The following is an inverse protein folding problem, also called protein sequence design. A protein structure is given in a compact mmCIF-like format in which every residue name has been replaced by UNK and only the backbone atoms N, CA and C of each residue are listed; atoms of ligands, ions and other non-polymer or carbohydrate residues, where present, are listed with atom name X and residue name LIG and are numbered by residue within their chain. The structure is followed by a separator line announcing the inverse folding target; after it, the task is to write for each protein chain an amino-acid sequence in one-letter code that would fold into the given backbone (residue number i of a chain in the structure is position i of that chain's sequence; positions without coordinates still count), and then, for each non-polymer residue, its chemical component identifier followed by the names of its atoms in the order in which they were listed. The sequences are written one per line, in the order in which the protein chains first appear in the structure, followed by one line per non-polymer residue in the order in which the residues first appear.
data_IF_884182807390
#
_entry.id   IF_884182807390
#
_cell.length_a   1.000
_cell.length_b   1.000
_cell.length_c   1.000
_cell.angle_alpha   90.00
_cell.angle_beta   90.00
_cell.angle_gamma   90.00
#
_symmetry.space_group_name_H-M   'P 1'
#
loop_
_entity.id
_entity.type
_entity.pdbx_description
1 polymer ?
#
# COMPACT_ATOMS: atom_id res chain seq x y z
N UNK A 1 -20.02 40.54 8.84
CA UNK A 1 -20.02 39.48 9.20
C UNK A 1 -19.41 38.34 8.87
N UNK A 2 -18.53 37.55 9.83
CA UNK A 2 -17.35 36.78 9.67
C UNK A 2 -18.49 35.21 9.11
N UNK A 3 -18.18 34.73 8.06
CA UNK A 3 -19.20 33.77 7.80
C UNK A 3 -18.87 32.55 8.72
N UNK A 4 -20.13 32.43 10.04
CA UNK A 4 -20.04 30.94 10.41
C UNK A 4 -20.03 29.68 10.02
N UNK A 5 -19.41 29.18 9.73
CA UNK A 5 -18.99 27.88 9.10
C UNK A 5 -19.53 26.60 10.29
N UNK A 6 -20.60 25.90 10.08
CA UNK A 6 -20.53 24.90 11.08
C UNK A 6 -20.48 23.34 10.45
N UNK A 7 -19.75 22.93 11.16
CA UNK A 7 -19.13 21.56 10.38
C UNK A 7 -19.99 20.53 10.36
N UNK A 8 -20.32 19.93 9.28
CA UNK A 8 -20.76 18.64 8.99
C UNK A 8 -20.01 17.54 9.60
N UNK A 9 -20.60 16.37 9.97
CA UNK A 9 -20.10 15.30 11.01
C UNK A 9 -19.56 14.15 10.38
N UNK A 10 -18.56 14.78 8.78
CA UNK A 10 -17.93 14.20 8.21
C UNK A 10 -16.93 14.88 7.81
N UNK A 11 -15.81 14.07 8.31
CA UNK A 11 -14.75 14.64 8.39
C UNK A 11 -14.20 16.06 7.86
N UNK A 12 -13.83 16.69 8.75
CA UNK A 12 -12.84 18.36 8.99
C UNK A 12 -12.30 18.45 7.65
N UNK A 13 -12.54 19.34 6.65
CA UNK A 13 -11.67 19.73 5.93
C UNK A 13 -10.93 21.26 5.99
N UNK A 14 -10.03 21.12 6.71
CA UNK A 14 -9.07 22.45 7.25
C UNK A 14 -8.42 22.88 6.41
N UNK A 15 -9.24 24.34 5.84
CA UNK A 15 -8.95 24.55 4.55
C UNK A 15 -8.58 26.19 5.29
N UNK A 16 -6.77 25.82 4.94
CA UNK A 16 -5.84 27.30 4.93
C UNK A 16 -5.39 28.18 3.92
N UNK A 17 -5.98 29.40 4.44
CA UNK A 17 -5.69 30.56 3.02
C UNK A 17 -3.87 30.91 3.58
N UNK A 18 -3.23 30.41 1.61
CA UNK A 18 -1.96 30.86 2.13
C UNK A 18 -2.15 32.40 2.08
N UNK A 19 -0.90 32.70 2.98
CA UNK A 19 -0.61 34.45 3.25
C UNK A 19 -0.45 35.33 1.78
N UNK A 20 -0.81 36.61 1.88
CA UNK A 20 -0.46 37.34 0.24
C UNK A 20 1.30 37.15 0.24
N UNK A 21 2.02 37.09 1.18
CA UNK A 21 3.68 37.13 0.78
C UNK A 21 3.89 36.25 -0.33
N UNK A 22 2.91 34.86 -0.29
CA UNK A 22 3.54 33.74 -0.93
C UNK A 22 3.25 33.79 -2.31
N UNK A 23 2.33 34.56 -2.67
CA UNK A 23 1.42 34.98 -3.87
C UNK A 23 2.51 36.27 -4.71
N UNK A 24 3.27 36.75 -4.00
CA UNK A 24 3.43 38.12 -4.43
C UNK A 24 4.55 37.83 -5.57
N UNK A 25 4.98 36.42 -5.39
CA UNK A 25 6.05 36.24 -6.73
C UNK A 25 5.30 35.32 -7.63
N UNK A 26 3.95 35.66 -7.80
CA UNK A 26 3.03 34.84 -8.77
C UNK A 26 2.28 35.84 -9.68
N UNK A 27 2.10 36.77 -9.08
CA UNK A 27 1.23 38.03 -10.16
C UNK A 27 1.87 37.78 -11.81
N UNK A 28 1.61 37.40 -12.82
CA UNK A 28 1.24 37.24 -14.09
C UNK A 28 2.05 35.42 -14.42
N UNK A 29 2.45 35.05 -13.06
CA UNK A 29 2.50 33.13 -13.71
C UNK A 29 1.71 32.58 -13.88
N UNK A 30 1.93 31.74 -15.02
CA UNK A 30 0.67 31.39 -15.67
C UNK A 30 0.53 29.63 -15.00
N UNK A 31 -0.60 28.92 -15.48
CA UNK A 31 -0.79 27.34 -14.23
C UNK A 31 0.55 26.42 -14.17
N UNK A 32 1.52 27.12 -14.76
CA UNK A 32 3.10 26.01 -14.38
C UNK A 32 3.75 26.91 -13.12
N UNK A 33 3.33 27.89 -12.72
CA UNK A 33 4.17 28.90 -11.83
C UNK A 33 3.25 28.18 -10.39
N UNK A 34 1.75 27.96 -10.28
CA UNK A 34 0.79 27.77 -9.55
C UNK A 34 1.13 26.16 -9.52
N UNK A 35 1.37 25.59 -10.33
CA UNK A 35 1.96 23.92 -10.09
C UNK A 35 3.29 23.70 -9.28
N UNK A 36 4.11 24.38 -9.78
CA UNK A 36 5.28 24.52 -9.09
C UNK A 36 5.28 25.13 -7.91
N UNK A 37 4.72 25.69 -7.00
CA UNK A 37 4.28 26.34 -5.69
C UNK A 37 3.83 25.27 -5.05
N UNK A 38 2.47 24.59 -5.75
CA UNK A 38 2.02 23.43 -4.94
C UNK A 38 2.52 22.39 -4.80
N UNK A 39 3.72 22.10 -6.11
CA UNK A 39 4.69 21.09 -5.85
C UNK A 39 5.42 20.96 -4.50
N UNK A 40 5.82 22.19 -4.14
CA UNK A 40 6.93 22.70 -3.12
C UNK A 40 6.13 22.60 -1.65
N UNK A 41 5.13 23.21 -1.70
CA UNK A 41 4.00 23.11 -0.28
C UNK A 41 3.63 22.01 0.18
N UNK A 42 3.57 20.73 -1.28
CA UNK A 42 3.06 19.58 -1.04
C UNK A 42 4.32 18.88 -0.33
N UNK A 43 5.55 18.70 -0.70
CA UNK A 43 6.78 18.23 -0.38
C UNK A 43 7.06 18.65 0.67
N UNK A 44 6.58 20.05 1.07
CA UNK A 44 7.47 20.50 2.52
C UNK A 44 6.58 20.04 3.88
N UNK A 45 5.22 19.97 3.51
CA UNK A 45 4.32 19.53 4.81
C UNK A 45 3.50 18.70 3.95
N UNK A 46 3.58 17.52 4.85
CA UNK A 46 2.82 16.21 4.74
C UNK A 46 1.23 16.27 5.55
N UNK A 47 1.02 17.39 5.88
CA UNK A 47 -0.32 17.63 6.21
C UNK A 47 -1.41 18.24 5.34
N UNK A 48 -0.56 18.79 4.50
CA UNK A 48 -1.17 19.28 3.20
C UNK A 48 -1.98 18.53 2.20
N UNK A 49 -2.94 18.32 1.79
CA UNK A 49 -3.37 17.24 0.95
C UNK A 49 -3.43 17.93 -0.49
N UNK A 50 -4.16 18.97 -0.86
CA UNK A 50 -4.07 19.95 -1.95
C UNK A 50 -4.16 21.03 -2.28
N UNK A 51 -3.76 21.84 -3.46
CA UNK A 51 -3.70 23.57 -3.55
C UNK A 51 -4.42 23.99 -4.20
N UNK A 52 -5.85 24.55 -3.99
CA UNK A 52 -6.57 24.92 -4.46
C UNK A 52 -6.69 26.52 -5.23
N UNK A 53 -6.42 26.55 -6.53
CA UNK A 53 -6.56 27.74 -7.20
C UNK A 53 -8.23 28.20 -7.39
N UNK A 54 -8.77 29.39 -6.93
CA UNK A 54 -10.03 30.10 -7.26
C UNK A 54 -9.63 31.37 -7.47
N UNK A 55 -10.22 31.56 -9.01
CA UNK A 55 -10.26 32.70 -9.46
C UNK A 55 -10.57 33.80 -8.93
N UNK A 56 -10.20 35.20 -9.16
CA UNK A 56 -10.82 36.34 -8.94
C UNK A 56 -12.30 36.72 -9.44
N UNK A 57 -12.56 36.54 -10.50
CA UNK A 57 -13.90 36.54 -11.30
C UNK A 57 -13.84 34.99 -11.81
N UNK A 58 -15.38 34.42 -12.08
CA UNK A 58 -15.62 33.23 -12.12
C UNK A 58 -16.25 33.71 -13.86
N UNK A 59 -15.50 32.91 -14.66
CA UNK A 59 -16.01 32.78 -16.04
C UNK A 59 -15.39 31.65 -16.60
N UNK A 60 -16.14 30.99 -17.93
CA UNK A 60 -16.02 29.96 -18.20
C UNK A 60 -14.27 29.65 -18.84
N UNK A 61 -13.38 30.62 -18.73
CA UNK A 61 -12.09 30.70 -19.35
C UNK A 61 -11.21 30.68 -17.78
N UNK A 62 -11.62 30.47 -17.05
CA UNK A 62 -10.89 30.64 -15.40
C UNK A 62 -11.65 29.78 -14.41
N UNK A 63 -11.94 28.26 -15.27
CA UNK A 63 -11.94 26.93 -14.18
C UNK A 63 -10.98 27.75 -13.01
N UNK A 64 -11.79 26.84 -12.02
CA UNK A 64 -11.10 26.34 -10.55
C UNK A 64 -10.25 25.04 -10.82
N UNK A 65 -9.17 25.27 -10.35
CA UNK A 65 -7.71 24.37 -10.72
C UNK A 65 -7.19 24.10 -8.82
N UNK A 66 -7.78 22.67 -8.76
CA UNK A 66 -6.78 21.80 -8.08
C UNK A 66 -5.41 21.27 -8.18
N UNK A 67 -4.53 21.21 -7.40
CA UNK A 67 -3.52 21.08 -7.60
C UNK A 67 -3.25 19.41 -7.05
N UNK A 68 -3.07 18.12 -6.86
CA UNK A 68 -2.97 17.48 -6.14
C UNK A 68 -1.45 16.38 -6.65
N UNK A 69 -1.32 15.55 -5.38
CA UNK A 69 0.00 14.72 -5.99
C UNK A 69 -1.19 13.02 -5.66
N UNK A 70 -0.67 11.89 -6.63
CA UNK A 70 -1.69 11.24 -6.89
C UNK A 70 -1.18 9.87 -6.75
N UNK A 71 0.32 10.22 -5.85
CA UNK A 71 1.16 9.55 -5.34
C UNK A 71 0.99 9.71 -3.98
N UNK A 72 0.45 10.61 -3.00
CA UNK A 72 -0.15 10.48 -1.54
C UNK A 72 -1.16 10.52 -1.62
N UNK A 73 -1.68 8.99 -0.31
CA UNK A 73 -3.47 9.14 -0.30
C UNK A 73 -3.74 10.02 0.66
N UNK A 74 -2.85 11.07 0.98
CA UNK A 74 -3.88 11.82 1.99
C UNK A 74 -4.28 13.12 0.77
N UNK A 75 -3.55 13.30 -0.43
CA UNK A 75 -3.18 14.10 -1.37
C UNK A 75 -4.62 13.30 -2.60
N UNK A 76 -5.06 12.32 -2.54
CA UNK A 76 -5.85 11.61 -3.31
C UNK A 76 -7.32 11.59 -2.49
N UNK A 77 -7.35 11.38 -1.24
CA UNK A 77 -8.55 11.59 -0.14
C UNK A 77 -8.93 13.04 -0.08
N UNK A 78 -8.06 13.99 0.06
CA UNK A 78 -8.05 15.27 0.29
C UNK A 78 -8.95 15.89 -1.31
N UNK A 79 -8.46 15.59 -2.77
CA UNK A 79 -9.05 15.33 -3.59
C UNK A 79 -10.57 15.15 -4.01
N UNK A 80 -10.64 14.05 -3.59
CA UNK A 80 -12.41 13.57 -3.31
C UNK A 80 -12.91 13.97 -3.02
N UNK A 81 -12.97 14.56 -1.71
CA UNK A 81 -13.59 15.39 -0.79
C UNK A 81 -13.60 16.58 -1.31
N UNK A 82 -12.76 17.80 -1.88
CA UNK A 82 -13.06 18.66 -2.30
C UNK A 82 -13.65 18.49 -3.64
N UNK A 83 -13.98 17.89 -4.56
CA UNK A 83 -14.58 17.45 -5.70
C UNK A 83 -16.05 17.46 -4.84
N UNK A 84 -16.24 16.15 -4.50
CA UNK A 84 -17.53 16.15 -3.35
C UNK A 84 -18.16 17.29 -2.96
N UNK A 85 -17.47 18.29 -1.92
CA UNK A 85 -17.72 19.54 -1.49
C UNK A 85 -18.33 20.48 -2.74
N UNK A 86 -17.38 20.97 -3.64
CA UNK A 86 -17.73 21.66 -4.74
C UNK A 86 -19.28 21.06 -5.96
N UNK A 87 -19.31 19.58 -5.74
CA UNK A 87 -20.39 19.23 -6.00
C UNK A 87 -21.54 19.74 -5.57
N UNK A 88 -22.00 19.37 -4.05
CA UNK A 88 -22.54 19.63 -3.32
C UNK A 88 -23.15 21.75 -3.44
N UNK A 89 -21.97 22.00 -3.41
CA UNK A 89 -22.29 23.82 -3.66
C UNK A 89 -22.70 23.83 -4.62
N UNK A 90 -22.38 23.31 -5.69
CA UNK A 90 -22.95 23.47 -7.17
C UNK A 90 -24.04 23.35 -7.09
N UNK A 91 -24.77 22.37 -6.62
CA UNK A 91 -25.92 21.82 -6.83
C UNK A 91 -26.59 22.54 -5.69
N UNK A 92 -26.53 23.17 -4.49
CA UNK A 92 -27.27 24.30 -3.53
C UNK A 92 -27.47 25.17 -4.19
N UNK A 93 -26.24 25.70 -4.99
CA UNK A 93 -26.44 27.21 -5.33
C UNK A 93 -26.86 27.43 -6.56
N UNK A 94 -27.34 26.23 -7.65
CA UNK A 94 -27.63 26.59 -8.99
C UNK A 94 -29.52 25.93 -8.28
N UNK A 95 -29.51 25.55 -7.74
CA UNK A 95 -30.95 24.90 -6.60
C UNK A 95 -31.67 26.33 -5.96
N UNK A 96 -30.76 27.24 -5.84
CA UNK A 96 -31.18 27.85 -4.83
C UNK A 96 -31.52 29.29 -6.47
N UNK A 97 -30.70 29.30 -6.84
CA UNK A 97 -30.34 30.65 -8.71
C UNK A 97 -31.73 30.08 -9.22
N UNK A 98 -32.31 28.76 -9.43
CA UNK A 98 -32.99 28.23 -10.22
C UNK A 98 -34.57 29.32 -9.45
N UNK A 99 -34.22 28.87 -8.06
CA UNK A 99 -35.88 29.00 -6.86
C UNK A 99 -36.07 30.80 -8.02
N UNK A 100 -34.94 30.83 -7.36
CA UNK A 100 -34.97 32.77 -7.26
C UNK A 100 -35.01 33.56 -8.58
N UNK A 101 -35.02 32.83 -9.64
CA UNK A 101 -34.53 33.17 -11.15
C UNK A 101 -35.86 32.76 -12.19
N UNK A 102 -36.19 31.46 -11.14
CA UNK A 102 -37.36 30.79 -12.28
C UNK A 102 -36.11 30.47 -13.87
N UNK A 103 -35.59 30.44 -13.47
CA UNK A 103 -34.18 29.42 -14.65
C UNK A 103 -34.05 28.12 -14.67
N UNK A 104 -34.30 27.47 -15.91
CA UNK A 104 -33.79 26.10 -15.79
C UNK A 104 -32.53 25.78 -15.27
N UNK A 105 -32.61 24.91 -14.83
CA UNK A 105 -31.41 24.21 -13.82
C UNK A 105 -30.73 23.86 -14.81
N UNK A 106 -30.92 23.19 -16.24
CA UNK A 106 -29.92 22.70 -17.25
C UNK A 106 -29.53 23.70 -17.66
N UNK A 107 -29.81 25.18 -17.54
CA UNK A 107 -29.19 25.85 -18.34
C UNK A 107 -28.06 26.94 -17.97
N UNK A 108 -28.00 26.01 -16.17
CA UNK A 108 -26.79 26.69 -15.50
C UNK A 108 -25.41 25.74 -16.00
N UNK A 109 -24.24 26.49 -16.63
CA UNK A 109 -23.66 26.02 -16.64
C UNK A 109 -22.33 25.12 -15.30
N UNK A 110 -22.42 23.93 -15.40
CA UNK A 110 -21.52 23.67 -14.47
C UNK A 110 -20.06 24.28 -14.36
N UNK A 111 -19.86 24.14 -12.59
CA UNK A 111 -18.32 24.76 -12.43
C UNK A 111 -17.72 23.64 -12.80
N UNK A 112 -16.65 24.04 -13.85
CA UNK A 112 -15.72 22.99 -14.25
C UNK A 112 -14.65 23.14 -13.12
N UNK A 113 -14.34 22.04 -12.69
CA UNK A 113 -12.90 21.95 -11.85
C UNK A 113 -12.02 21.18 -12.72
N UNK A 114 -10.77 21.88 -12.95
CA UNK A 114 -10.11 20.91 -13.25
C UNK A 114 -9.01 20.65 -12.25
N UNK A 115 -8.85 19.06 -12.70
CA UNK A 115 -7.87 18.65 -11.57
C UNK A 115 -6.19 18.29 -12.21
N UNK A 116 -5.24 19.32 -11.34
CA UNK A 116 -3.96 18.87 -12.13
C UNK A 116 -2.73 17.77 -11.08
N UNK A 117 -2.58 16.43 -11.58
CA UNK A 117 -2.18 15.49 -10.91
C UNK A 117 -0.29 16.31 -11.10
N UNK A 118 0.42 16.31 -10.04
CA UNK A 118 1.98 16.70 -9.92
C UNK A 118 2.42 15.55 -9.79
N UNK A 119 2.11 14.48 -10.29
CA UNK A 119 2.75 13.28 -9.63
C UNK A 119 3.54 13.12 -11.05
N UNK A 120 4.76 12.71 -11.18
CA UNK A 120 5.20 12.63 -12.49
C UNK A 120 5.26 10.66 -12.58
N UNK A 121 5.39 10.63 -14.23
CA UNK A 121 5.58 9.28 -14.44
C UNK A 121 6.37 8.26 -14.05
N UNK A 122 7.54 8.90 -13.21
CA UNK A 122 8.47 7.86 -12.65
C UNK A 122 8.14 7.93 -11.04
N UNK A 123 6.76 8.49 -10.35
CA UNK A 123 6.68 8.71 -8.81
C UNK A 123 5.36 7.97 -8.91
N UNK A 124 4.74 7.65 -10.19
CA UNK A 124 3.29 6.95 -10.13
C UNK A 124 3.88 5.73 -10.59
N UNK A 125 4.71 5.37 -11.36
CA UNK A 125 5.39 3.80 -11.63
C UNK A 125 5.68 3.64 -10.46
N UNK A 126 6.30 3.83 -9.45
CA UNK A 126 7.27 3.50 -8.12
C UNK A 126 5.73 3.26 -7.04
N UNK A 127 4.65 3.91 -7.34
CA UNK A 127 3.88 3.88 -6.66
C UNK A 127 3.26 2.24 -6.97
N UNK A 128 2.74 2.04 -8.10
CA UNK A 128 2.43 0.74 -8.31
C UNK A 128 3.02 -0.50 -7.95
N UNK A 129 4.53 -0.03 -8.53
CA UNK A 129 5.37 -1.24 -7.75
C UNK A 129 5.23 -1.40 -6.58
N UNK A 130 5.20 -0.19 -5.09
CA UNK A 130 5.47 -0.21 -4.32
C UNK A 130 3.68 -0.88 -3.45
N UNK A 131 2.92 -0.65 -4.10
CA UNK A 131 1.38 -1.76 -3.96
C UNK A 131 1.62 -3.21 -4.60
N UNK A 132 2.27 -3.49 -5.62
CA UNK A 132 2.01 -4.51 -6.18
C UNK A 132 3.08 -5.24 -5.40
N UNK A 133 4.58 -5.28 -5.51
CA UNK A 133 5.74 -5.69 -5.07
C UNK A 133 5.27 -6.51 -3.67
N UNK A 134 5.13 -5.67 -2.51
CA UNK A 134 4.65 -6.31 -1.33
C UNK A 134 3.85 -7.56 -1.42
N UNK A 135 2.61 -7.24 -1.86
CA UNK A 135 1.61 -8.00 -2.41
C UNK A 135 2.50 -9.41 -3.11
N UNK A 136 3.40 -9.39 -4.00
CA UNK A 136 3.95 -10.37 -4.87
C UNK A 136 5.19 -11.31 -3.72
N UNK A 137 5.26 -10.78 -3.29
CA UNK A 137 6.61 -11.22 -2.27
C UNK A 137 5.74 -12.25 -1.06
N UNK A 138 4.42 -11.76 -0.24
CA UNK A 138 3.72 -12.50 0.05
C UNK A 138 3.38 -13.70 -0.40
N UNK A 139 2.72 -13.73 -1.59
CA UNK A 139 2.36 -14.45 -2.31
C UNK A 139 3.34 -15.60 -2.61
N UNK A 140 4.92 -15.21 -3.11
CA UNK A 140 5.63 -16.16 -3.21
C UNK A 140 6.16 -16.89 -2.21
N UNK A 141 6.30 -16.32 -0.68
CA UNK A 141 6.46 -16.44 0.51
C UNK A 141 5.56 -17.54 0.79
N UNK A 142 4.56 -17.39 0.98
CA UNK A 142 3.47 -18.69 0.83
C UNK A 142 3.32 -19.78 0.31
N UNK A 143 3.51 -19.87 -0.87
CA UNK A 143 3.36 -20.48 -2.50
C UNK A 143 5.08 -21.35 -2.28
N UNK A 144 6.00 -20.40 -1.62
CA UNK A 144 7.11 -21.01 -1.81
C UNK A 144 7.85 -22.19 -0.76
N UNK A 145 6.98 -22.14 0.35
CA UNK A 145 6.63 -22.88 1.25
C UNK A 145 5.47 -23.79 1.39
N UNK A 146 4.48 -23.64 0.70
CA UNK A 146 3.68 -24.33 0.54
C UNK A 146 3.68 -26.02 0.70
N UNK A 147 3.87 -26.49 -0.80
CA UNK A 147 4.41 -27.92 -1.24
C UNK A 147 5.88 -28.52 -0.11
N UNK A 148 6.99 -27.94 0.09
CA UNK A 148 7.43 -28.46 1.17
C UNK A 148 6.87 -28.36 2.53
N UNK A 149 6.35 -27.92 2.82
CA UNK A 149 5.13 -28.04 3.94
C UNK A 149 4.12 -28.81 4.20
N UNK A 150 3.73 -29.47 3.33
CA UNK A 150 2.66 -30.36 2.65
C UNK A 150 3.74 -31.95 2.58
N UNK A 151 4.84 -32.12 1.79
CA UNK A 151 5.65 -33.21 1.47
C UNK A 151 6.89 -33.40 2.76
N UNK A 152 7.08 -32.20 3.70
CA UNK A 152 7.90 -33.02 4.71
C UNK A 152 6.84 -33.48 5.69
N UNK A 153 5.33 -33.00 5.52
CA UNK A 153 4.63 -33.20 6.85
C UNK A 153 3.77 -34.73 6.78
N UNK A 154 2.75 -34.12 6.06
CA UNK A 154 1.96 -35.21 5.42
C UNK A 154 2.68 -36.17 4.84
N UNK A 155 2.83 -36.00 3.52
CA UNK A 155 4.36 -36.99 2.67
C UNK A 155 4.64 -37.47 3.28
N UNK A 156 5.56 -37.60 4.12
CA UNK A 156 6.37 -38.53 5.11
C UNK A 156 5.78 -39.45 5.95
N UNK A 157 4.49 -38.68 6.02
CA UNK A 157 3.34 -39.88 7.16
C UNK A 157 2.54 -41.19 5.40
N UNK A 158 2.09 -40.34 4.61
CA UNK A 158 2.12 -41.20 3.55
C UNK A 158 2.71 -42.33 3.15
N UNK A 159 4.05 -41.73 2.59
CA UNK A 159 5.19 -42.89 2.86
C UNK A 159 5.65 -43.30 3.50
N UNK A 160 4.93 -43.77 5.25
CA UNK A 160 5.06 -44.40 6.09
C UNK A 160 6.74 -44.23 6.28
N UNK A 161 7.51 -42.97 6.08
CA UNK A 161 9.18 -42.54 7.01
C UNK A 161 8.83 -41.94 7.79
N UNK A 162 7.83 -41.35 8.57
CA UNK A 162 7.92 -40.73 9.56
C UNK A 162 7.98 -41.56 11.03
N UNK A 163 7.47 -43.27 10.10
CA UNK A 163 8.11 -43.99 11.74
C UNK A 163 9.52 -44.26 11.39
N UNK A 164 10.19 -44.25 10.46
CA UNK A 164 11.70 -44.08 10.63
C UNK A 164 12.72 -43.04 11.59
N UNK A 165 11.73 -41.91 11.28
CA UNK A 165 12.07 -40.79 11.93
C UNK A 165 12.25 -40.73 13.04
N UNK A 166 10.80 -40.84 13.69
CA UNK A 166 10.92 -41.26 15.33
C UNK A 166 11.24 -42.35 15.81
N UNK A 167 12.14 -43.20 15.21
CA UNK A 167 12.74 -43.88 15.68
C UNK A 167 14.20 -43.61 15.94
N UNK A 168 14.56 -42.40 15.60
CA UNK A 168 15.92 -41.56 15.53
C UNK A 168 16.01 -41.09 17.18
N UNK A 169 17.45 -41.23 17.56
CA UNK A 169 17.27 -40.74 18.74
C UNK A 169 17.68 -39.19 19.04
N UNK A 170 17.00 -38.58 18.46
CA UNK A 170 16.77 -37.21 18.54
C UNK A 170 15.63 -36.52 19.35
N UNK A 171 15.78 -35.36 19.80
CA UNK A 171 13.99 -34.64 20.38
C UNK A 171 13.51 -34.27 19.15
N UNK A 172 12.08 -34.52 19.62
CA UNK A 172 10.61 -34.08 18.60
C UNK A 172 10.73 -33.04 17.73
N UNK A 173 11.28 -31.89 18.62
CA UNK A 173 10.72 -30.44 18.97
C UNK A 173 12.33 -30.06 17.98
N UNK A 174 13.36 -30.92 18.12
CA UNK A 174 14.56 -30.62 17.06
C UNK A 174 13.86 -31.21 15.63
N UNK A 175 13.80 -32.45 15.19
CA UNK A 175 13.23 -33.04 14.23
C UNK A 175 11.91 -31.74 13.51
N UNK A 176 10.96 -31.53 14.38
CA UNK A 176 10.18 -30.45 13.67
C UNK A 176 10.54 -29.07 13.94
N UNK A 177 11.12 -28.73 14.14
CA UNK A 177 12.17 -27.39 14.09
C UNK A 177 13.00 -27.26 12.78
N UNK A 178 13.85 -28.49 12.22
CA UNK A 178 14.59 -29.24 11.14
C UNK A 178 13.56 -28.98 9.90
N UNK A 179 12.50 -29.51 9.94
CA UNK A 179 11.26 -29.43 8.94
C UNK A 179 11.31 -27.65 8.79
N UNK A 180 10.74 -27.22 9.74
CA UNK A 180 10.23 -25.52 9.34
C UNK A 180 11.67 -24.83 8.85
N UNK A 181 12.21 -25.18 9.14
CA UNK A 181 13.73 -24.19 8.23
C UNK A 181 13.90 -24.73 7.27
N UNK A 182 13.74 -25.81 6.98
CA UNK A 182 13.77 -26.66 5.55
C UNK A 182 12.75 -25.86 4.60
N UNK A 183 10.95 -26.01 5.36
CA UNK A 183 10.73 -24.92 4.12
C UNK A 183 10.65 -23.36 4.25
N UNK A 184 11.56 -22.93 5.23
CA UNK A 184 11.74 -21.61 5.15
C UNK A 184 12.83 -21.25 4.26
N UNK A 185 13.93 -22.21 4.65
CA UNK A 185 14.82 -21.98 3.40
C UNK A 185 14.17 -22.51 1.80
N UNK A 186 13.06 -23.56 1.91
CA UNK A 186 12.70 -23.22 0.75
C UNK A 186 11.79 -22.16 0.11
N UNK A 187 10.70 -21.81 0.70
CA UNK A 187 10.01 -20.16 0.50
C UNK A 187 11.31 -18.90 0.53
N UNK A 188 12.54 -19.25 1.57
CA UNK A 188 13.16 -17.96 1.15
C UNK A 188 13.85 -17.64 -0.40
N UNK A 189 14.35 -19.02 -1.33
CA UNK A 189 14.75 -19.78 -2.70
C UNK A 189 13.59 -18.64 -3.25
N UNK A 190 12.17 -18.99 -3.23
CA UNK A 190 11.25 -18.44 -4.05
C UNK A 190 10.92 -17.02 -4.01
N UNK A 191 10.79 -16.61 -2.38
CA UNK A 191 10.95 -15.45 -2.36
C UNK A 191 12.12 -14.75 -3.38
N UNK A 192 13.13 -15.19 -2.76
CA UNK A 192 14.54 -14.14 -3.14
C UNK A 192 14.43 -14.16 -4.56
N UNK A 193 14.23 -15.46 -5.64
CA UNK A 193 14.22 -15.17 -6.86
C UNK A 193 13.11 -14.60 -7.60
N UNK A 194 11.72 -14.42 -7.20
CA UNK A 194 10.95 -13.36 -7.67
C UNK A 194 11.34 -12.12 -7.06
N UNK A 195 11.93 -12.07 -6.29
CA UNK A 195 12.55 -10.32 -6.12
C UNK A 195 13.27 -10.35 -7.19
N UNK A 196 14.03 -11.13 -7.78
CA UNK A 196 15.21 -10.65 -8.64
C UNK A 196 14.83 -10.67 -9.75
N UNK A 197 13.81 -11.59 -10.06
CA UNK A 197 12.95 -11.54 -11.12
C UNK A 197 12.42 -10.63 -11.65
N UNK A 198 11.43 -9.69 -10.67
CA UNK A 198 10.87 -8.57 -10.67
C UNK A 198 11.60 -7.32 -11.05
N UNK A 199 13.09 -7.36 -10.21
CA UNK A 199 13.97 -6.13 -10.34
C UNK A 199 14.57 -5.75 -12.09
N UNK A 200 14.72 -7.19 -12.34
CA UNK A 200 15.20 -7.80 -13.92
C UNK A 200 14.16 -7.11 -15.32
N UNK A 201 12.95 -7.22 -14.35
CA UNK A 201 11.55 -7.41 -15.36
C UNK A 201 11.06 -6.02 -15.28
N UNK A 202 11.20 -4.87 -14.22
CA UNK A 202 10.28 -4.06 -13.79
C UNK A 202 10.90 -3.07 -14.84
N UNK A 203 12.09 -2.65 -15.34
CA UNK A 203 12.49 -2.04 -16.04
C UNK A 203 11.99 -2.10 -17.33
N UNK A 204 12.22 -3.61 -17.93
CA UNK A 204 12.06 -4.13 -19.30
C UNK A 204 9.73 -3.57 -19.35
N UNK A 205 9.02 -4.12 -18.67
CA UNK A 205 7.52 -3.74 -18.46
C UNK A 205 7.11 -2.55 -18.81
N UNK A 206 8.07 -1.65 -17.92
CA UNK A 206 7.40 -0.02 -17.98
C UNK A 206 7.67 0.26 -19.27
N UNK A 207 8.80 0.40 -20.08
CA UNK A 207 9.62 0.61 -21.02
C UNK A 207 8.81 0.81 -22.09
N UNK A 208 7.28 -0.43 -21.91
CA UNK A 208 7.21 -1.38 -23.05
C UNK A 208 5.62 -0.47 -23.00
N UNK A 209 5.32 0.17 -21.71
CA UNK A 209 4.12 1.20 -21.45
C UNK A 209 3.94 2.40 -22.06
N UNK A 210 5.33 2.87 -22.50
CA UNK A 210 6.06 4.00 -23.09
C UNK A 210 5.94 5.03 -21.93
N UNK A 211 6.39 4.52 -20.53
CA UNK A 211 6.78 5.35 -19.75
C UNK A 211 8.44 5.56 -19.38
N UNK A 212 8.86 6.38 -19.88
CA UNK A 212 10.37 6.53 -19.17
C UNK A 212 10.61 6.71 -17.88
N UNK A 213 10.01 5.17 -17.35
CA UNK A 213 10.26 5.21 -16.30
C UNK A 213 11.47 4.57 -15.52
N UNK A 214 12.48 5.47 -14.84
CA UNK A 214 14.03 4.78 -14.66
C UNK A 214 13.32 4.14 -13.47
N UNK A 215 13.06 2.57 -13.14
CA UNK A 215 12.87 1.64 -11.64
C UNK A 215 13.90 1.49 -11.39
N UNK A 216 14.42 2.12 -10.47
CA UNK A 216 15.73 1.89 -9.52
C UNK A 216 15.46 1.20 -8.23
N UNK A 217 15.21 0.02 -8.05
CA UNK A 217 14.95 -0.72 -6.81
C UNK A 217 16.33 0.08 -6.08
N UNK A 218 15.72 0.52 -5.05
CA UNK A 218 16.85 0.86 -4.35
C UNK A 218 17.51 -0.27 -3.59
N UNK A 219 18.29 -0.45 -3.83
CA UNK A 219 19.89 -1.65 -3.59
C UNK A 219 19.32 -1.44 -1.57
N UNK A 220 19.69 -0.17 -0.77
CA UNK A 220 19.24 -0.51 0.44
C UNK A 220 18.07 -0.78 0.79
N UNK A 221 16.28 -0.39 -0.13
CA UNK A 221 15.14 -0.86 0.68
C UNK A 221 15.77 -2.54 0.68
N UNK A 222 15.77 -3.11 -0.24
CA UNK A 222 15.89 -4.73 -0.75
C UNK A 222 16.89 -4.92 0.37
N UNK A 223 17.86 -4.74 0.83
CA UNK A 223 18.67 -5.07 2.25
C UNK A 223 17.91 -4.65 3.48
N UNK A 224 17.39 -3.56 3.58
CA UNK A 224 16.13 -3.75 4.85
C UNK A 224 14.91 -4.74 5.05
N UNK A 225 14.42 -4.98 3.29
CA UNK A 225 13.48 -6.04 3.16
C UNK A 225 13.78 -7.24 3.83
N UNK A 226 14.47 -7.40 3.29
CA UNK A 226 15.45 -9.10 3.40
C UNK A 226 15.38 -9.92 4.87
N UNK A 227 15.74 -9.04 5.72
CA UNK A 227 15.60 -9.42 7.13
C UNK A 227 13.92 -9.67 7.59
N UNK A 228 13.21 -8.72 7.12
CA UNK A 228 12.04 -9.36 7.60
C UNK A 228 11.09 -10.28 6.71
N UNK A 229 11.37 -10.18 5.63
CA UNK A 229 11.27 -11.54 4.33
C UNK A 229 11.55 -12.80 5.36
N UNK A 230 12.84 -12.51 5.63
CA UNK A 230 12.91 -14.12 6.48
C UNK A 230 12.40 -14.18 7.44
N UNK A 231 12.04 -13.46 8.47
CA UNK A 231 11.37 -13.44 9.77
C UNK A 231 9.65 -13.84 8.93
N UNK A 232 8.96 -13.10 8.42
CA UNK A 232 7.33 -13.51 7.59
C UNK A 232 7.42 -14.40 6.95
N UNK A 233 8.69 -15.50 6.11
CA UNK A 233 8.84 -16.48 5.42
C UNK A 233 8.98 -17.54 6.85
N UNK A 234 9.75 -17.23 7.61
CA UNK A 234 9.69 -18.40 8.55
C UNK A 234 8.15 -18.26 9.54
N UNK A 235 7.73 -17.77 10.09
CA UNK A 235 6.72 -17.38 10.49
C UNK A 235 5.54 -18.21 9.44
N UNK A 236 5.48 -17.97 8.38
CA UNK A 236 4.89 -18.96 7.77
C UNK A 236 4.73 -19.86 7.16
N UNK A 237 6.37 -20.51 7.47
CA UNK A 237 6.28 -22.19 7.31
C UNK A 237 6.23 -22.66 8.58
N UNK A 238 6.09 -22.10 9.88
CA UNK A 238 5.80 -22.67 11.47
C UNK A 238 4.55 -22.69 11.23
N UNK A 239 3.84 -21.86 10.18
CA UNK A 239 2.28 -21.80 10.41
C UNK A 239 1.35 -23.34 9.53
N UNK A 240 2.41 -23.32 8.35
CA UNK A 240 1.77 -24.20 7.42
C UNK A 240 2.33 -25.25 7.58
N UNK A 241 3.69 -25.63 8.15
CA UNK A 241 3.94 -26.87 9.07
C UNK A 241 3.21 -27.54 10.13
N UNK A 242 3.05 -26.73 10.98
CA UNK A 242 2.05 -26.80 11.90
C UNK A 242 0.47 -27.86 10.98
N UNK A 243 0.00 -26.95 10.68
CA UNK A 243 -1.52 -27.34 9.71
C UNK A 243 -1.78 -28.73 9.09
N UNK A 244 -0.41 -28.31 8.10
CA UNK A 244 0.00 -29.80 7.30
C UNK A 244 0.52 -31.15 7.75
N UNK A 245 0.91 -30.83 9.29
CA UNK A 245 1.52 -32.06 10.19
C UNK A 245 0.22 -32.68 10.67
N UNK A 246 -0.69 -31.80 10.74
CA UNK A 246 -2.61 -32.62 11.02
C UNK A 246 -2.85 -33.57 9.96
N UNK A 247 -2.86 -33.69 8.90
CA UNK A 247 -3.00 -34.16 7.59
C UNK A 247 -2.61 -35.70 7.74
N UNK A 248 -2.86 -36.39 7.04
CA UNK A 248 -2.37 -37.69 6.92
C UNK A 248 -1.82 -38.51 5.58
N UNK A 249 -2.35 -37.22 4.85
CA UNK A 249 -1.95 -37.62 3.18
C UNK A 249 -1.67 -36.45 2.62
N UNK A 250 -0.68 -36.39 1.65
CA UNK A 250 -0.51 -35.56 0.62
C UNK A 250 -1.17 -34.23 0.26
N UNK A 251 -2.53 -35.27 -0.02
CA UNK A 251 -3.91 -34.62 -0.67
C UNK A 251 -4.36 -33.98 0.40
N UNK A 252 -4.65 -34.61 1.63
CA UNK A 252 -5.32 -33.93 2.59
C UNK A 252 -4.70 -32.74 2.94
N UNK A 253 -3.23 -32.68 2.72
CA UNK A 253 -2.21 -31.76 3.42
C UNK A 253 -2.79 -30.67 2.55
N UNK A 254 -2.97 -30.27 1.20
CA UNK A 254 -3.27 -29.34 0.46
C UNK A 254 -4.54 -29.06 0.76
N UNK A 255 -5.63 -30.12 0.75
CA UNK A 255 -6.69 -29.10 1.17
C UNK A 255 -6.75 -28.67 2.46
N UNK A 256 -6.09 -29.00 3.66
CA UNK A 256 -6.17 -27.92 4.47
C UNK A 256 -5.32 -26.70 4.28
N UNK A 257 -4.48 -26.77 3.81
CA UNK A 257 -3.66 -25.40 3.35
C UNK A 257 -4.00 -24.34 2.37
N UNK A 258 -5.14 -24.79 1.58
CA UNK A 258 -5.51 -24.20 0.45
C UNK A 258 -6.08 -23.21 1.01
N UNK A 259 -7.32 -22.80 2.21
CA UNK A 259 -7.88 -22.43 2.10
C UNK A 259 -6.87 -21.21 3.35
N UNK A 260 -6.28 -21.54 4.36
CA UNK A 260 -4.90 -21.12 4.96
C UNK A 260 -4.44 -20.10 4.31
N UNK A 261 -3.81 -20.06 2.91
CA UNK A 261 -3.25 -19.52 2.01
C UNK A 261 -4.14 -17.66 1.66
N UNK A 262 -5.17 -18.09 1.68
CA UNK A 262 -6.32 -16.94 1.84
C UNK A 262 -5.82 -15.78 2.99
N UNK A 263 -5.76 -16.63 3.84
CA UNK A 263 -5.71 -15.91 5.10
C UNK A 263 -4.23 -15.02 5.31
N UNK A 264 -3.25 -15.51 4.63
CA UNK A 264 -1.99 -14.64 4.17
C UNK A 264 -2.64 -13.53 2.89
N UNK A 265 -3.25 -13.91 1.83
CA UNK A 265 -3.50 -13.22 0.73
C UNK A 265 -4.11 -11.82 1.10
N UNK A 266 -5.20 -12.26 1.88
CA UNK A 266 -6.21 -11.06 1.48
C UNK A 266 -5.63 -10.22 2.62
N UNK A 267 -4.70 -10.28 3.58
CA UNK A 267 -5.04 -9.27 4.35
C UNK A 267 -3.65 -8.33 3.64
N UNK A 268 -2.73 -9.05 2.91
CA UNK A 268 -2.08 -8.61 1.68
C UNK A 268 -2.68 -7.83 1.03
N UNK A 269 -3.21 -8.00 0.69
CA UNK A 269 -4.23 -7.11 -0.50
C UNK A 269 -5.05 -5.83 -0.11
N UNK A 270 -5.47 -6.21 1.06
CA UNK A 270 -5.94 -5.21 2.18
C UNK A 270 -5.01 -3.99 2.38
N UNK A 271 -3.59 -4.20 2.29
CA UNK A 271 -2.68 -3.34 2.94
C UNK A 271 -2.27 -2.42 1.35
N UNK A 272 -2.77 -2.57 0.46
CA UNK A 272 -2.41 -1.66 -0.91
C UNK A 272 -3.80 -0.94 -0.79
N UNK A 273 -4.61 -1.08 -0.06
CA UNK A 273 -5.86 0.15 -0.10
C UNK A 273 -5.03 1.56 0.49
N UNK A 274 -6.06 2.58 -0.29
CA UNK A 274 -5.15 3.73 -0.13
C UNK A 274 -5.89 4.50 1.57
N UNK A 275 -5.04 5.09 2.12
CA UNK A 275 -5.10 5.47 3.09
C UNK A 275 -4.84 4.27 4.40
N UNK A 276 -4.34 3.73 4.15
CA UNK A 276 -3.87 2.67 5.08
C UNK A 276 -2.10 2.19 4.98
N UNK A 277 -1.63 3.09 6.39
CA UNK A 277 -0.04 3.34 6.37
C UNK A 277 0.30 2.81 7.59
N UNK A 278 1.62 2.44 7.85
CA UNK A 278 2.23 1.60 8.77
C UNK A 278 2.47 2.45 9.98
N UNK A 279 1.85 2.30 10.64
CA UNK A 279 1.52 2.76 12.21
C UNK A 279 1.70 1.96 13.33
N UNK A 280 1.70 2.33 14.57
CA UNK A 280 2.56 1.61 15.79
C UNK A 280 1.46 0.20 15.75
N UNK A 281 0.08 0.80 15.62
CA UNK A 281 -1.84 -0.31 15.12
C UNK A 281 -1.46 -0.81 14.15
N UNK A 282 -1.41 -0.50 13.26
CA UNK A 282 -1.10 -1.76 12.26
C UNK A 282 0.23 -2.43 11.74
N UNK A 283 1.21 -2.10 12.71
CA UNK A 283 2.63 -3.03 12.95
C UNK A 283 2.26 -4.54 13.98
N UNK A 284 1.00 -4.28 14.64
CA UNK A 284 0.73 -5.41 15.22
C UNK A 284 -0.37 -6.49 14.60
N UNK A 285 -1.26 -6.27 13.44
CA UNK A 285 -1.91 -6.63 12.04
C UNK A 285 -0.81 -8.05 11.64
N UNK A 286 -1.15 -8.76 11.70
CA UNK A 286 -0.21 -9.96 11.17
C UNK A 286 -0.25 -9.51 9.96
N UNK A 287 0.44 -10.33 8.67
CA UNK A 287 0.70 -10.00 7.74
C UNK A 287 0.64 -8.45 6.91
N UNK A 288 -0.60 -7.94 7.36
CA UNK A 288 -0.50 -6.29 7.04
C UNK A 288 0.43 -5.71 7.70
N UNK A 289 1.61 -5.71 8.46
CA UNK A 289 2.18 -5.20 8.72
C UNK A 289 3.73 -5.27 7.85
N UNK A 290 3.44 -6.82 7.47
CA UNK A 290 4.97 -6.81 6.61
C UNK A 290 4.50 -6.39 5.02
N UNK A 291 3.68 -6.52 4.40
CA UNK A 291 3.17 -5.65 3.64
C UNK A 291 3.31 -4.13 3.63
N UNK A 292 2.72 -3.32 4.73
CA UNK A 292 2.81 -2.19 4.66
C UNK A 292 4.64 -1.87 5.35
N UNK A 293 5.24 -2.75 5.76
CA UNK A 293 6.86 -2.27 5.81
C UNK A 293 7.71 -2.70 4.50
N UNK A 294 7.06 -3.21 3.39
CA UNK A 294 7.55 -3.21 2.45
C UNK A 294 7.42 -2.20 1.64
N UNK A 295 6.37 -1.79 1.64
CA UNK A 295 5.00 -0.86 0.62
C UNK A 295 6.43 0.69 1.43
N UNK A 296 6.60 1.01 2.86
CA UNK A 296 7.29 1.86 3.32
C UNK A 296 8.58 2.05 2.66
N UNK A 297 9.45 0.88 2.80
CA UNK A 297 10.81 0.23 3.02
C UNK A 297 11.24 0.78 1.53
N UNK A 298 10.15 0.49 0.84
CA UNK A 298 10.52 0.34 -1.15
C UNK A 298 10.03 2.03 -1.75
N UNK A 299 9.39 2.90 -1.02
CA UNK A 299 8.90 4.61 -0.94
C UNK A 299 10.23 5.18 -0.50
N UNK A 300 10.59 4.87 0.68
CA UNK A 300 12.09 5.25 1.23
C UNK A 300 11.79 6.46 2.43
N UNK A 301 10.32 6.04 3.11
CA UNK A 301 9.83 6.47 4.33
C UNK A 301 9.87 5.79 5.54
N UNK A 302 10.82 5.85 5.74
CA UNK A 302 11.11 4.88 6.28
C UNK A 302 11.14 5.42 8.27
N UNK A 303 9.84 5.62 9.20
CA UNK A 303 10.19 5.62 10.09
C UNK A 303 10.43 4.08 10.85
N UNK A 304 11.98 4.36 11.44
CA UNK A 304 12.29 3.00 11.77
C UNK A 304 11.55 2.03 12.98
N UNK A 305 10.55 2.99 13.75
CA UNK A 305 9.73 2.51 14.94
C UNK A 305 9.02 1.64 14.57
N UNK A 306 7.88 2.13 13.76
CA UNK A 306 6.60 1.23 13.50
C UNK A 306 7.43 -0.49 12.72
N UNK A 307 8.88 -0.59 11.96
CA UNK A 307 9.18 -1.15 10.60
C UNK A 307 9.73 -2.43 12.07
N UNK A 308 10.55 -1.48 13.31
CA UNK A 308 11.40 -2.57 14.17
C UNK A 308 10.23 -3.20 15.02
N UNK A 309 8.82 -2.81 15.23
CA UNK A 309 7.94 -3.26 15.76
C UNK A 309 7.32 -4.08 14.95
N UNK A 310 7.21 -4.31 13.63
CA UNK A 310 6.61 -5.39 12.87
C UNK A 310 7.68 -6.38 13.10
N UNK A 311 9.22 -6.47 12.96
CA UNK A 311 10.10 -7.37 13.09
C UNK A 311 9.77 -7.90 14.66
N UNK A 312 10.13 -7.17 15.57
CA UNK A 312 9.58 -8.10 17.06
C UNK A 312 8.19 -8.60 16.56
N UNK A 313 7.11 -8.31 16.29
CA UNK A 313 5.37 -8.70 16.28
C UNK A 313 5.77 -10.06 15.13
N UNK A 314 6.46 -10.03 14.50
CA UNK A 314 6.98 -11.22 13.30
C UNK A 314 7.52 -12.36 14.24
N UNK A 315 8.69 -12.18 14.80
CA UNK A 315 9.26 -12.91 15.69
C UNK A 315 8.17 -13.60 16.66
N UNK A 316 7.90 -12.58 17.58
CA UNK A 316 6.59 -13.15 18.55
C UNK A 316 5.45 -14.00 17.94
N UNK A 317 5.02 -13.81 16.40
CA UNK A 317 4.25 -14.98 16.43
C UNK A 317 4.64 -15.96 15.79
N UNK A 318 5.91 -15.85 15.07
CA UNK A 318 6.94 -17.44 14.89
C UNK A 318 6.85 -18.15 15.66
N UNK A 319 7.20 -17.51 17.09
CA UNK A 319 7.15 -18.01 18.40
C UNK A 319 6.10 -18.88 18.57
N UNK A 320 4.82 -18.02 18.63
CA UNK A 320 3.75 -18.76 19.09
C UNK A 320 3.17 -19.89 17.90
N UNK A 321 3.98 -19.86 16.65
CA UNK A 321 3.49 -21.02 16.34
C UNK A 321 4.07 -21.98 15.76
N UNK A 322 5.32 -22.03 16.54
CA UNK A 322 6.38 -23.14 17.12
C UNK A 322 6.00 -23.95 17.78
#
# INVERSE_FOLDING_TARGET
GEPTYEPSPVGRLDVELLPESVLLGLDGGGDDAYAALAARLLAADDDLGALIVVPAARSAESPIVAYHDSTRSRSTIALARIEERLEEHADSTRGSAAHARAVDVAALEPIEVRTRDLATSAEEGALALSLMLPMLLIIMAVMGSFFPAVDLTAGEKERRTAETTLLLPIPRTAVHLGKILAVTASGMVATSLNLIALGLSAGHLLGQIGADIDVQLPFGALLAIAPLALLFVFFVSAVLTGIAGLAASFKEGQALLGPVQLIFIFPAMAASLPGLELGYGTALIPVVNVALAFRELLIGHTDLGPVLLTGVALLGYALLAL
#
